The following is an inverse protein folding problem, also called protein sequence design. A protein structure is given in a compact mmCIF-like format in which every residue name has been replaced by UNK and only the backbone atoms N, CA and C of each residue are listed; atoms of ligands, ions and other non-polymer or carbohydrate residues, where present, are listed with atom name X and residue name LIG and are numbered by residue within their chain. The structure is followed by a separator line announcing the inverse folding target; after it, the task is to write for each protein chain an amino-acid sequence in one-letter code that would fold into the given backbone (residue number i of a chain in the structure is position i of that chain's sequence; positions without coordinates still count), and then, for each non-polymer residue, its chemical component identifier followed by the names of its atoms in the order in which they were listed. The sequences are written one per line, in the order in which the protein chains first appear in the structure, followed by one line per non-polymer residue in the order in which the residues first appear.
data_IF_615553809880
#
_entry.id   IF_615553809880
#
_cell.length_a   1.000
_cell.length_b   1.000
_cell.length_c   1.000
_cell.angle_alpha   90.00
_cell.angle_beta   90.00
_cell.angle_gamma   90.00
#
_symmetry.space_group_name_H-M   'P 1'
#
loop_
_entity.id
_entity.type
_entity.pdbx_description
1 polymer ?
#
# COMPACT_ATOMS: atom_id res chain seq x y z
N UNK A 1 -12.14 -7.37 18.45
CA UNK A 1 -12.73 -5.83 18.08
C UNK A 1 -14.20 -6.14 18.04
N UNK A 2 -14.16 -4.75 18.38
CA UNK A 2 -15.95 -4.85 18.72
C UNK A 2 -16.27 -4.95 17.26
N UNK A 3 -17.57 -5.75 17.03
CA UNK A 3 -18.25 -5.92 15.36
C UNK A 3 -18.78 -5.02 14.58
N UNK A 4 -19.51 -3.88 15.66
CA UNK A 4 -19.88 -2.43 15.27
C UNK A 4 -18.70 -1.64 15.14
N UNK A 5 -17.66 -1.73 15.84
CA UNK A 5 -16.67 -0.84 15.14
C UNK A 5 -15.82 -1.23 13.94
N UNK A 6 -16.29 -2.43 13.44
CA UNK A 6 -15.62 -2.89 12.32
C UNK A 6 -16.68 -2.50 10.93
N UNK A 7 -18.24 -2.53 11.25
CA UNK A 7 -18.80 -2.36 10.22
C UNK A 7 -18.85 -0.54 9.87
N UNK A 8 -18.70 -0.24 11.15
CA UNK A 8 -18.68 1.57 10.58
C UNK A 8 -17.26 1.56 10.17
N UNK A 9 -15.77 1.31 10.36
CA UNK A 9 -15.07 1.41 9.72
C UNK A 9 -14.83 1.14 8.22
N UNK A 10 -15.79 -0.44 7.61
CA UNK A 10 -15.96 -0.66 6.14
C UNK A 10 -16.61 0.59 5.65
N UNK A 11 -17.73 0.63 6.18
CA UNK A 11 -19.28 1.62 5.70
C UNK A 11 -18.15 3.18 5.58
N UNK A 12 -17.16 3.70 6.23
CA UNK A 12 -16.59 4.44 6.72
C UNK A 12 -15.42 4.60 5.08
N UNK A 13 -15.34 3.48 4.80
CA UNK A 13 -14.16 3.16 3.66
C UNK A 13 -14.58 3.29 2.21
N UNK A 14 -16.09 2.52 2.44
CA UNK A 14 -16.79 2.74 1.18
C UNK A 14 -17.37 4.14 0.83
N UNK A 15 -17.48 4.89 1.72
CA UNK A 15 -17.77 6.45 1.61
C UNK A 15 -16.62 7.25 1.31
N UNK A 16 -15.22 7.30 1.90
CA UNK A 16 -14.17 7.45 1.17
C UNK A 16 -13.52 7.61 -0.02
N UNK A 17 -13.59 5.97 -0.74
CA UNK A 17 -13.39 5.58 -1.59
C UNK A 17 -14.38 6.37 -2.68
N UNK A 18 -15.52 6.86 -2.40
CA UNK A 18 -16.77 7.49 -3.36
C UNK A 18 -16.64 9.05 -3.31
N UNK A 19 -16.38 9.50 -1.80
CA UNK A 19 -16.08 10.84 -1.75
C UNK A 19 -15.05 11.48 -1.84
N UNK A 20 -13.84 10.40 -1.23
CA UNK A 20 -12.33 11.24 -1.24
C UNK A 20 -12.14 11.63 0.18
N UNK A 21 -10.93 12.21 0.35
CA UNK A 21 -10.86 13.60 1.59
C UNK A 21 -11.53 14.54 1.56
N UNK A 22 -11.16 15.15 0.22
CA UNK A 22 -11.30 16.75 0.43
C UNK A 22 -12.86 16.97 1.34
N UNK A 23 -13.06 17.84 1.81
CA UNK A 23 -13.73 18.16 2.66
C UNK A 23 -14.64 17.25 3.68
N UNK A 24 -13.24 16.57 4.46
CA UNK A 24 -14.20 15.49 5.31
C UNK A 24 -14.59 15.80 6.59
N UNK A 25 -15.79 15.52 7.08
CA UNK A 25 -16.06 15.98 7.96
C UNK A 25 -16.75 14.68 8.96
N UNK A 26 -16.93 14.63 10.26
CA UNK A 26 -17.61 13.41 11.05
C UNK A 26 -18.86 13.74 10.82
N UNK A 27 -19.73 14.52 10.56
CA UNK A 27 -21.26 14.82 9.86
C UNK A 27 -21.43 14.17 8.63
N UNK A 28 -21.03 14.22 7.70
CA UNK A 28 -21.53 13.25 6.61
C UNK A 28 -20.61 11.90 7.04
N UNK A 29 -19.84 11.79 7.37
CA UNK A 29 -19.54 9.68 7.62
C UNK A 29 -20.24 9.54 8.50
N UNK A 30 -20.76 10.21 9.36
CA UNK A 30 -21.49 9.70 10.57
C UNK A 30 -23.53 9.25 9.60
N UNK A 31 -23.45 10.17 8.76
CA UNK A 31 -24.74 10.29 8.16
C UNK A 31 -25.11 8.98 7.17
N UNK A 32 -23.66 8.97 6.40
CA UNK A 32 -23.60 7.83 6.04
C UNK A 32 -23.26 6.31 6.62
N UNK A 33 -23.21 6.34 7.70
CA UNK A 33 -23.14 5.08 8.75
C UNK A 33 -24.30 4.99 9.50
N UNK A 34 -25.24 5.34 9.37
CA UNK A 34 -26.63 5.67 10.16
C UNK A 34 -26.36 5.59 11.85
N UNK A 35 -25.63 6.45 11.83
CA UNK A 35 -25.10 7.08 13.75
C UNK A 35 -24.69 8.19 13.73
N UNK A 36 -24.15 8.80 14.58
CA UNK A 36 -23.89 10.19 15.02
C UNK A 36 -22.50 10.22 15.39
N UNK A 37 -22.28 11.58 14.83
CA UNK A 37 -20.91 12.44 15.31
C UNK A 37 -20.32 12.25 16.60
N UNK A 38 -20.75 12.51 17.38
CA UNK A 38 -20.61 12.07 19.12
C UNK A 38 -20.80 10.11 19.35
N UNK A 39 -21.56 9.54 18.53
CA UNK A 39 -21.46 7.74 18.78
C UNK A 39 -19.89 7.46 18.22
N UNK A 40 -19.07 8.11 16.72
CA UNK A 40 -18.32 8.02 16.05
C UNK A 40 -17.11 8.16 17.02
N UNK A 41 -17.44 9.52 17.71
CA UNK A 41 -16.02 9.94 18.76
C UNK A 41 -15.73 8.68 19.97
N UNK A 42 -17.33 8.76 20.39
CA UNK A 42 -17.14 7.82 21.30
C UNK A 42 -16.33 6.17 21.04
N UNK A 43 -16.41 5.94 19.69
CA UNK A 43 -15.45 4.83 19.40
C UNK A 43 -14.18 4.57 19.60
N UNK A 44 -14.16 6.07 18.69
CA UNK A 44 -12.90 6.19 17.88
C UNK A 44 -12.08 7.70 18.54
N UNK A 45 -12.27 8.16 19.83
CA UNK A 45 -11.80 9.02 20.43
C UNK A 45 -11.54 10.29 19.84
N UNK A 46 -11.33 10.71 18.41
CA UNK A 46 -11.14 11.68 17.81
C UNK A 46 -11.36 11.34 16.36
N UNK A 47 -10.92 12.52 15.26
CA UNK A 47 -11.44 12.34 13.87
C UNK A 47 -9.85 11.76 13.56
N UNK A 48 -8.84 11.73 14.43
CA UNK A 48 -7.51 11.28 13.97
C UNK A 48 -7.64 9.61 14.38
N UNK A 49 -8.11 9.30 15.87
CA UNK A 49 -8.31 8.00 15.62
C UNK A 49 -9.34 7.11 14.97
N UNK A 50 -10.34 7.82 14.26
CA UNK A 50 -11.16 7.10 13.17
C UNK A 50 -10.18 6.80 11.76
N UNK A 51 -9.89 7.69 11.39
CA UNK A 51 -8.59 8.00 10.66
C UNK A 51 -7.48 6.70 10.79
N UNK A 52 -6.85 6.27 12.01
CA UNK A 52 -5.64 5.34 12.10
C UNK A 52 -6.61 4.15 11.96
N UNK A 53 -7.51 4.05 12.40
CA UNK A 53 -8.47 2.73 12.22
C UNK A 53 -8.63 2.64 10.57
N UNK A 54 -9.14 3.50 9.76
CA UNK A 54 -9.33 3.34 8.81
C UNK A 54 -8.09 3.11 7.92
N UNK A 55 -7.04 3.68 8.15
CA UNK A 55 -5.73 3.59 7.76
C UNK A 55 -4.98 1.91 7.55
N UNK A 56 -5.03 1.54 9.07
CA UNK A 56 -4.59 0.32 9.05
C UNK A 56 -5.65 -0.95 8.78
N UNK A 57 -6.77 -0.38 8.96
CA UNK A 57 -7.96 -1.63 8.51
C UNK A 57 -7.49 -1.90 6.51
N UNK A 58 -7.49 -0.47 5.56
CA UNK A 58 -6.92 -0.77 4.41
C UNK A 58 -5.44 -0.86 4.17
N UNK A 59 -5.15 -0.97 5.34
CA UNK A 59 -3.16 -1.75 5.25
C UNK A 59 -3.32 -2.85 5.35
N UNK A 60 -4.08 -3.44 6.05
CA UNK A 60 -4.39 -5.14 6.10
C UNK A 60 -4.97 -5.59 5.11
N UNK A 61 -5.72 -4.90 4.64
CA UNK A 61 -6.50 -5.49 3.09
C UNK A 61 -5.44 -5.38 1.86
N UNK A 62 -4.59 -4.37 1.85
CA UNK A 62 -3.76 -4.14 0.98
C UNK A 62 -2.47 -5.19 1.17
N UNK A 63 -2.14 -5.49 2.20
CA UNK A 63 -0.89 -6.54 2.64
C UNK A 63 -1.43 -7.52 2.49
N UNK A 64 -2.22 -8.24 2.76
CA UNK A 64 -3.08 -9.13 2.42
C UNK A 64 -2.93 -9.55 1.41
N UNK A 65 -4.34 -8.93 0.25
CA UNK A 65 -4.15 -9.32 -1.18
C UNK A 65 -2.65 -9.10 -2.06
N UNK A 66 -1.33 -8.47 -1.22
CA UNK A 66 -0.24 -8.50 -2.02
C UNK A 66 0.62 -10.11 -1.69
N UNK A 67 0.25 -10.69 0.07
CA UNK A 67 0.52 -12.37 0.40
C UNK A 67 0.09 -12.74 -0.18
N UNK A 68 -1.05 -12.68 -0.42
CA UNK A 68 -2.06 -13.87 -1.67
C UNK A 68 -1.37 -13.83 -2.87
N UNK A 69 -0.83 -12.38 -3.63
CA UNK A 69 -0.14 -12.72 -4.70
C UNK A 69 1.39 -13.24 -4.92
N UNK A 70 1.78 -12.96 -3.84
CA UNK A 70 3.21 -13.35 -3.85
C UNK A 70 3.77 -14.70 -3.72
N UNK A 71 2.36 -15.91 -2.67
CA UNK A 71 2.89 -16.99 -2.30
C UNK A 71 2.41 -17.66 -3.81
N UNK A 72 1.29 -17.20 -4.65
CA UNK A 72 1.51 -17.90 -5.96
C UNK A 72 2.30 -17.87 -6.74
N UNK A 73 3.24 -16.45 -6.43
CA UNK A 73 4.23 -16.62 -7.57
C UNK A 73 5.52 -16.78 -6.95
N UNK A 74 6.05 -17.41 -6.10
CA UNK A 74 7.11 -17.52 -5.33
C UNK A 74 7.02 -19.53 -5.44
N UNK A 75 5.71 -19.84 -5.76
CA UNK A 75 5.84 -21.23 -6.37
C UNK A 75 6.17 -21.90 -7.27
N UNK A 76 6.17 -20.54 -8.55
CA UNK A 76 6.41 -20.79 -10.06
C UNK A 76 7.62 -19.92 -10.23
N UNK A 77 8.88 -20.86 -10.49
CA UNK A 77 10.42 -20.98 -10.69
C UNK A 77 10.71 -19.47 -11.89
N UNK A 78 9.43 -19.87 -13.16
CA UNK A 78 9.17 -19.20 -13.80
C UNK A 78 8.78 -18.20 -14.49
N UNK A 79 7.71 -18.09 -13.06
CA UNK A 79 6.76 -17.27 -12.81
C UNK A 79 6.71 -15.76 -13.17
N UNK A 80 5.64 -14.68 -12.87
CA UNK A 80 6.27 -13.39 -13.03
C UNK A 80 6.96 -12.81 -12.40
N UNK A 81 7.60 -11.52 -12.12
CA UNK A 81 8.49 -10.94 -11.43
C UNK A 81 7.44 -10.24 -10.47
N UNK A 82 7.78 -10.67 -8.96
CA UNK A 82 6.73 -10.15 -8.12
C UNK A 82 6.67 -8.93 -8.04
N UNK A 83 7.53 -8.12 -8.49
CA UNK A 83 6.94 -6.17 -8.32
C UNK A 83 6.37 -6.21 -9.47
N UNK A 84 6.26 -7.08 -10.54
CA UNK A 84 5.16 -6.57 -11.43
C UNK A 84 4.03 -7.26 -11.38
N UNK A 85 3.64 -8.28 -10.58
CA UNK A 85 2.37 -8.75 -10.44
C UNK A 85 1.74 -8.09 -9.03
N UNK A 86 2.34 -6.99 -7.88
CA UNK A 86 1.59 -5.98 -7.61
C UNK A 86 1.44 -4.58 -8.44
N UNK A 87 2.40 -4.86 -9.21
CA UNK A 87 2.24 -3.27 -9.90
C UNK A 87 0.69 -3.84 -10.88
N UNK A 88 0.80 -4.85 -11.92
CA UNK A 88 -0.45 -4.89 -12.46
C UNK A 88 -1.95 -5.02 -11.79
N UNK A 89 -1.81 -5.79 -10.23
CA UNK A 89 -2.77 -5.97 -9.50
C UNK A 89 -3.21 -4.45 -8.48
N UNK A 90 -2.17 -3.56 -8.69
CA UNK A 90 -2.00 -2.25 -7.60
C UNK A 90 -3.03 -1.14 -8.82
N UNK A 91 -2.69 -1.35 -10.31
CA UNK A 91 -3.20 -0.48 -11.48
C UNK A 91 -4.51 -0.95 -11.94
N UNK A 92 -5.13 -2.02 -11.39
CA UNK A 92 -6.30 -2.61 -11.65
C UNK A 92 -7.30 -1.58 -11.33
N UNK A 93 -8.41 -1.85 -12.60
CA UNK A 93 -9.14 -0.67 -12.34
C UNK A 93 -10.19 -0.75 -10.60
N UNK A 94 -10.22 -1.81 -10.37
CA UNK A 94 -10.67 -2.08 -8.83
C UNK A 94 -10.05 -1.86 -7.83
N UNK A 95 -9.02 -2.00 -7.80
CA UNK A 95 -7.67 -1.83 -6.83
C UNK A 95 -7.17 -0.28 -6.70
N UNK A 96 -6.92 0.00 -7.59
CA UNK A 96 -6.56 1.57 -8.13
C UNK A 96 -7.12 2.84 -7.19
N UNK A 97 -8.16 3.15 -7.02
CA UNK A 97 -8.84 3.26 -6.25
C UNK A 97 -8.45 3.69 -4.81
N UNK A 98 -8.48 2.37 -4.18
CA UNK A 98 -8.20 1.87 -2.78
C UNK A 98 -6.87 2.48 -2.69
N UNK A 99 -5.90 1.88 -3.27
CA UNK A 99 -4.40 2.17 -2.96
C UNK A 99 -4.00 3.63 -3.31
N UNK A 100 -4.96 4.51 -4.35
CA UNK A 100 -4.86 5.89 -4.16
C UNK A 100 -5.52 6.66 -2.46
N UNK A 101 -6.15 5.98 -2.39
CA UNK A 101 -7.17 6.43 -0.89
C UNK A 101 -5.99 6.49 0.19
N UNK A 102 -5.30 5.09 0.21
CA UNK A 102 -4.75 4.75 1.17
C UNK A 102 -3.24 6.07 1.27
N UNK A 103 -2.55 6.06 -0.13
CA UNK A 103 -1.63 7.07 -0.01
C UNK A 103 -1.84 8.09 0.41
N UNK A 104 -3.28 9.28 -0.25
CA UNK A 104 -3.88 10.37 0.31
C UNK A 104 -4.01 10.49 1.93
N UNK A 105 -4.35 9.09 2.41
CA UNK A 105 -4.46 8.85 4.09
C UNK A 105 -2.97 9.03 4.44
N UNK A 106 -2.17 7.86 3.94
CA UNK A 106 -0.20 8.25 4.38
C UNK A 106 0.12 9.90 4.34
N UNK A 107 -0.42 10.33 3.11
CA UNK A 107 0.34 11.72 3.53
C UNK A 107 -0.17 12.93 4.04
N UNK A 108 -1.57 12.24 4.22
CA UNK A 108 -2.19 13.40 5.30
C UNK A 108 -1.58 12.67 6.89
N UNK A 109 -1.19 11.24 7.03
CA UNK A 109 -0.60 10.90 8.29
C UNK A 109 0.80 11.67 8.52
N UNK A 110 1.90 11.75 7.67
CA UNK A 110 2.80 12.14 7.11
C UNK A 110 3.30 13.99 7.84
N UNK A 111 1.84 14.54 7.61
CA UNK A 111 1.96 15.83 7.80
C UNK A 111 1.22 16.38 9.16
N UNK A 112 0.75 15.05 9.86
CA UNK A 112 0.88 15.07 11.21
C UNK A 112 0.83 14.19 12.29
N UNK A 113 2.63 13.84 12.20
CA UNK A 113 3.00 13.18 12.66
C UNK A 113 2.83 12.50 14.18
N UNK A 114 2.22 13.76 14.78
CA UNK A 114 2.55 13.39 16.40
C UNK A 114 0.93 12.83 16.30
N UNK A 115 -0.46 12.92 15.69
CA UNK A 115 -1.35 12.37 15.72
C UNK A 115 -1.81 10.78 15.21
N UNK A 116 -0.64 10.57 14.14
CA UNK A 116 -0.57 9.14 13.54
C UNK A 116 1.06 8.33 13.72
N UNK A 117 1.19 8.90 15.16
CA UNK A 117 2.87 8.18 15.43
C UNK A 117 2.89 6.99 15.29
N UNK A 118 1.61 5.73 16.03
CA UNK A 118 1.94 4.50 16.43
C UNK A 118 1.42 4.14 14.65
N UNK A 119 0.74 4.40 13.81
CA UNK A 119 0.49 3.87 12.27
C UNK A 119 1.91 4.37 11.72
N UNK A 120 2.58 5.07 11.81
CA UNK A 120 3.91 5.87 10.64
C UNK A 120 4.79 4.63 11.50
N UNK A 121 5.17 4.50 12.98
CA UNK A 121 5.91 2.99 13.05
C UNK A 121 6.15 2.00 12.53
N UNK A 122 4.49 1.80 12.78
CA UNK A 122 4.35 0.11 12.16
C UNK A 122 4.27 -0.14 11.02
N UNK A 123 3.87 1.41 9.79
CA UNK A 123 4.01 1.00 8.53
C UNK A 123 5.29 0.85 7.99
N UNK A 124 6.47 1.31 8.26
CA UNK A 124 7.80 1.05 7.46
C UNK A 124 7.73 -0.49 7.80
N UNK A 125 8.11 -0.81 8.86
CA UNK A 125 8.53 -2.28 9.16
C UNK A 125 7.40 -3.43 8.41
N UNK A 126 5.81 -3.20 8.46
CA UNK A 126 5.60 -4.21 7.73
C UNK A 126 5.21 -4.20 6.03
N UNK A 127 5.77 -3.23 5.64
CA UNK A 127 6.03 -2.94 4.27
C UNK A 127 7.30 -3.48 3.79
N UNK A 128 8.25 -3.10 4.75
CA UNK A 128 9.76 -4.17 4.58
C UNK A 128 10.18 -5.25 4.14
N UNK A 129 9.23 -5.61 5.76
CA UNK A 129 8.88 -7.20 5.58
C UNK A 129 8.37 -8.08 4.38
N UNK A 130 7.07 -7.40 4.06
CA UNK A 130 6.59 -8.02 2.74
C UNK A 130 7.79 -7.59 1.67
N UNK A 131 8.08 -6.85 1.38
CA UNK A 131 9.21 -6.87 0.56
C UNK A 131 10.52 -7.73 0.56
N UNK A 132 10.94 -8.24 1.37
CA UNK A 132 11.74 -8.87 1.61
C UNK A 132 11.35 -10.18 1.40
N UNK A 133 10.15 -10.46 1.81
CA UNK A 133 9.52 -12.12 1.38
C UNK A 133 9.82 -12.32 0.25
N UNK A 134 9.22 -10.98 -0.77
CA UNK A 134 9.67 -11.27 -2.49
C UNK A 134 10.84 -11.18 -3.04
N UNK A 135 11.50 -11.21 -2.32
CA UNK A 135 12.77 -11.14 -2.43
C UNK A 135 13.86 -12.74 -2.63
N UNK A 136 14.38 -13.09 -3.97
CA UNK A 136 15.01 -14.52 -3.46
C UNK A 136 16.34 -14.09 -2.12
N UNK A 137 16.48 -15.21 -1.40
CA UNK A 137 17.23 -15.33 -0.71
C UNK A 137 18.58 -15.01 -0.60
N UNK A 138 19.36 -15.04 -2.50
CA UNK A 138 20.64 -14.83 -2.41
C UNK A 138 20.88 -13.09 -2.75
N UNK A 139 19.67 -12.47 -3.41
CA UNK A 139 19.57 -11.05 -3.21
C UNK A 139 18.56 -9.74 -1.85
N UNK A 140 18.32 -10.39 -1.18
CA UNK A 140 18.00 -10.50 0.09
C UNK A 140 18.32 -9.51 0.90
N UNK A 141 17.94 -7.95 0.79
CA UNK A 141 18.55 -6.76 2.56
C UNK A 141 17.56 -5.87 1.81
N UNK A 142 17.45 -5.61 2.77
CA UNK A 142 16.85 -3.92 3.39
C UNK A 142 16.73 -3.03 2.57
N UNK A 143 18.08 -2.67 2.13
CA UNK A 143 18.77 -1.80 0.97
C UNK A 143 17.96 -1.87 -0.23
N UNK A 144 18.09 -3.28 -1.01
CA UNK A 144 17.10 -3.36 -2.08
C UNK A 144 15.68 -3.60 -1.77
N UNK A 145 15.65 -4.09 -0.84
CA UNK A 145 13.42 -4.06 -0.29
C UNK A 145 13.17 -2.34 -0.64
N UNK A 146 14.01 -2.04 -0.03
CA UNK A 146 13.77 -0.21 0.21
C UNK A 146 13.67 0.37 -1.31
N UNK A 147 15.04 0.14 -2.05
CA UNK A 147 14.89 0.55 -3.17
C UNK A 147 13.78 0.39 -4.30
N UNK A 148 13.32 -1.19 -4.16
CA UNK A 148 11.87 -1.62 -4.66
C UNK A 148 10.58 -0.86 -4.57
N UNK A 149 10.80 -0.92 -3.21
CA UNK A 149 9.60 0.10 -3.26
C UNK A 149 9.52 2.03 -3.12
N UNK A 150 10.44 2.12 -3.02
CA UNK A 150 10.87 3.53 -3.70
C UNK A 150 10.66 3.81 -4.62
N UNK A 151 10.66 2.61 -5.83
CA UNK A 151 10.61 2.78 -7.14
C UNK A 151 9.01 2.52 -7.48
N UNK A 152 8.40 1.42 -6.95
CA UNK A 152 7.22 1.54 -7.25
C UNK A 152 6.10 2.55 -5.94
N UNK A 153 6.20 3.50 -5.15
CA UNK A 153 5.96 4.79 -4.59
C UNK A 153 5.49 5.94 -5.34
N UNK A 154 7.10 6.08 -6.36
CA UNK A 154 7.43 6.66 -7.27
C UNK A 154 6.91 7.15 -8.54
N UNK A 155 6.99 5.44 -9.11
CA UNK A 155 6.34 5.40 -10.06
C UNK A 155 4.47 5.67 -9.95
N UNK A 156 3.52 4.98 -8.80
CA UNK A 156 2.55 4.79 -8.32
C UNK A 156 2.03 6.72 -8.51
N UNK A 157 3.08 7.38 -7.65
CA UNK A 157 2.49 8.80 -7.78
C UNK A 157 2.81 9.04 -8.51
N UNK A 158 3.57 9.13 -9.43
CA UNK A 158 3.86 9.47 -10.77
C UNK A 158 2.36 9.17 -11.76
N UNK A 159 1.62 7.94 -11.49
CA UNK A 159 0.56 7.46 -12.31
C UNK A 159 -0.63 8.17 -11.60
N UNK A 160 -0.63 8.73 -10.52
CA UNK A 160 -1.82 9.08 -10.62
C UNK A 160 -1.75 10.62 -10.35
N UNK A 161 -0.53 10.95 -10.56
CA UNK A 161 -0.42 12.46 -11.13
C UNK A 161 -0.60 12.83 -12.36
N UNK A 162 -0.25 11.83 -13.36
CA UNK A 162 -0.42 11.83 -14.94
C UNK A 162 -1.55 11.31 -15.67
N UNK A 163 -2.02 10.54 -15.18
CA UNK A 163 -2.45 9.21 -15.75
C UNK A 163 -1.99 8.40 -16.91
N UNK A 164 -0.49 8.55 -17.23
CA UNK A 164 0.40 7.94 -18.23
C UNK A 164 0.40 6.22 -17.66
N UNK A 165 -0.40 5.19 -18.27
CA UNK A 165 0.15 4.29 -17.04
C UNK A 165 0.81 3.21 -17.97
N UNK A 166 1.05 3.58 -19.77
CA UNK A 166 1.81 3.51 -20.81
C UNK A 166 3.75 3.18 -20.06
N UNK A 167 3.69 4.54 -19.90
CA UNK A 167 4.97 5.69 -18.94
C UNK A 167 5.48 4.89 -17.99
N UNK A 168 4.33 4.95 -17.54
CA UNK A 168 4.91 4.08 -16.17
C UNK A 168 5.22 2.86 -15.83
N UNK A 169 4.25 2.02 -16.49
CA UNK A 169 4.60 0.47 -16.64
C UNK A 169 5.85 0.42 -17.58
N UNK A 170 5.82 1.10 -18.19
CA UNK A 170 7.35 0.76 -19.44
C UNK A 170 8.61 1.33 -18.47
N UNK A 171 8.74 2.08 -17.51
CA UNK A 171 9.67 2.74 -16.68
C UNK A 171 9.62 1.40 -15.26
N UNK A 172 8.74 0.67 -15.00
CA UNK A 172 8.70 -0.05 -14.29
C UNK A 172 9.85 -1.45 -14.95
N UNK A 173 8.95 -1.85 -15.80
CA UNK A 173 10.16 -3.07 -16.85
C UNK A 173 11.52 -2.54 -17.42
N UNK A 174 11.86 -1.41 -17.53
CA UNK A 174 12.99 -0.94 -17.09
C UNK A 174 14.22 -1.06 -16.40
N UNK A 175 13.51 -0.74 -15.18
CA UNK A 175 13.94 -0.54 -13.45
C UNK A 175 14.38 -2.26 -13.45
N UNK A 176 13.35 -3.34 -14.10
CA UNK A 176 13.01 -4.70 -13.52
C UNK A 176 14.26 -5.52 -14.50
N UNK A 177 14.27 -4.84 -15.38
CA UNK A 177 15.34 -5.21 -16.42
C UNK A 177 16.87 -4.84 -16.12
N UNK A 178 17.29 -3.60 -15.34
CA UNK A 178 18.13 -3.46 -15.21
C UNK A 178 18.85 -4.04 -13.87
N UNK A 179 17.96 -4.20 -12.72
CA UNK A 179 18.58 -4.78 -11.53
C UNK A 179 18.58 -6.55 -11.84
N UNK A 180 17.55 -7.01 -12.83
CA UNK A 180 18.04 -8.20 -13.50
C UNK A 180 19.47 -8.42 -13.76
N UNK A 181 19.50 -7.64 -15.08
CA UNK A 181 20.64 -7.68 -15.47
C UNK A 181 22.02 -7.47 -14.95
N UNK A 182 21.77 -6.53 -13.75
CA UNK A 182 23.00 -6.94 -12.74
C UNK A 182 23.37 -8.13 -11.91
N UNK A 183 22.46 -8.67 -11.95
CA UNK A 183 22.44 -9.86 -11.61
C UNK A 183 22.97 -11.05 -12.15
N UNK A 184 23.14 -10.97 -13.30
CA UNK A 184 24.01 -11.87 -14.64
C UNK A 184 25.23 -11.26 -14.52
N UNK A 185 26.03 -10.10 -14.11
CA UNK A 185 27.16 -9.62 -14.15
C UNK A 185 27.74 -10.36 -12.76
N UNK A 186 27.56 -10.01 -11.66
CA UNK A 186 28.01 -10.32 -10.16
C UNK A 186 28.66 -11.72 -9.80
N UNK A 187 27.98 -12.72 -10.95
CA UNK A 187 28.52 -14.43 -10.64
C UNK A 187 29.82 -14.52 -11.09
N UNK A 188 30.74 -14.77 -9.63
CA UNK A 188 32.25 -14.81 -10.07
C UNK A 188 32.31 -16.00 -11.16
N UNK A 189 33.21 -15.73 -12.12
CA UNK A 189 33.79 -16.94 -12.88
C UNK A 189 34.33 -17.67 -11.79
N UNK A 190 34.16 -18.82 -11.71
CA UNK A 190 35.03 -19.86 -10.95
C UNK A 190 36.01 -20.27 -11.76
N UNK A 191 37.18 -19.60 -11.41
CA UNK A 191 38.26 -20.18 -11.53
C UNK A 191 38.50 -22.14 -11.86
N UNK A 192 38.81 -22.46 -13.11
CA UNK A 192 38.90 -23.87 -13.01
C UNK A 192 40.58 -24.16 -12.19
#
# INVERSE_FOLDING_TARGET
MNERKQELIETIIGYLLKHGLADMSLRPLAANSGTSSRLLIYHFKSKEGLLTEVLLAMQARVRRSCEELLANAIRDPHGPVPLRLIWNWATDAENFPCLKLLYELQILAIQNPSAYAKYLADNTANWLDLALTAIPAEHRSSQFATLCGAVFDGLFLELMSTGDHKRTAQALELFICLVGGARKATKPKKKA
#
